data_IF_669752109439
#
_entry.id   IF_669752109439
#
_cell.length_a   1.000
_cell.length_b   1.000
_cell.length_c   1.000
_cell.angle_alpha   90.00
_cell.angle_beta   90.00
_cell.angle_gamma   90.00
#
_symmetry.space_group_name_H-M   'P 1'
#
loop_
_entity.id
_entity.type
_entity.pdbx_description
1 polymer ?
#
# COMPACT_ATOMS: atom_id res chain seq x y z
N UNK A 1 -21.00 25.54 -0.05
CA UNK A 1 -20.78 23.96 -0.21
C UNK A 1 -19.27 23.84 -0.51
N UNK A 2 -18.08 23.56 0.19
CA UNK A 2 -16.77 23.29 0.72
C UNK A 2 -16.40 22.00 -0.55
N UNK A 3 -15.87 22.40 -1.66
CA UNK A 3 -15.77 21.42 -2.67
C UNK A 3 -14.97 20.35 -2.70
N UNK A 4 -15.02 19.19 -1.97
CA UNK A 4 -14.83 18.41 -1.33
C UNK A 4 -12.94 17.95 -2.40
N UNK A 5 -12.26 17.83 -1.92
CA UNK A 5 -11.17 17.29 -2.75
C UNK A 5 -11.36 15.78 -3.10
N UNK A 6 -10.71 15.63 -4.50
CA UNK A 6 -11.27 14.49 -4.91
C UNK A 6 -10.00 13.23 -4.72
N UNK A 7 -10.58 12.37 -3.57
CA UNK A 7 -9.62 11.70 -3.50
C UNK A 7 -8.66 10.31 -4.31
N UNK A 8 -7.51 11.14 -4.18
CA UNK A 8 -6.86 10.25 -5.63
C UNK A 8 -6.10 9.12 -4.84
N UNK A 9 -6.38 7.42 -6.29
CA UNK A 9 -6.00 5.99 -5.16
C UNK A 9 -5.28 5.63 -6.71
N UNK A 10 -4.06 5.03 -6.17
CA UNK A 10 -2.97 4.63 -7.17
C UNK A 10 -3.15 3.00 -6.91
N UNK A 11 -3.34 2.36 -7.40
CA UNK A 11 -3.67 0.90 -7.20
C UNK A 11 -2.14 0.47 -7.54
N UNK A 12 -1.17 0.03 -7.14
CA UNK A 12 -0.01 -0.88 -7.84
C UNK A 12 0.01 -2.37 -7.47
N UNK A 13 0.23 -2.27 -9.10
CA UNK A 13 -0.58 -3.79 -9.34
C UNK A 13 0.69 -4.69 -9.86
N UNK A 14 0.42 -6.28 -9.87
CA UNK A 14 1.36 -7.18 -10.77
C UNK A 14 0.57 -7.54 -11.76
N UNK A 15 0.93 -8.08 -12.98
CA UNK A 15 0.11 -8.61 -13.82
C UNK A 15 -0.19 -9.99 -13.49
N UNK A 16 -0.04 -10.54 -12.43
CA UNK A 16 -0.76 -12.14 -11.92
C UNK A 16 -1.96 -11.59 -11.44
N UNK A 17 -2.06 -10.55 -11.07
CA UNK A 17 -3.67 -9.88 -10.44
C UNK A 17 -4.26 -9.10 -11.00
N UNK A 18 -3.90 -8.64 -12.33
CA UNK A 18 -4.75 -7.67 -12.96
C UNK A 18 -6.11 -8.09 -13.19
N UNK A 19 -6.21 -9.37 -13.20
CA UNK A 19 -8.05 -10.15 -12.92
C UNK A 19 -8.88 -9.62 -11.90
N UNK A 20 -7.85 -9.68 -10.82
CA UNK A 20 -8.75 -9.08 -9.88
C UNK A 20 -9.03 -7.22 -9.35
N UNK A 21 -7.38 -6.81 -9.95
CA UNK A 21 -7.57 -5.83 -10.16
C UNK A 21 -8.55 -5.67 -10.96
N UNK A 22 -9.18 -5.29 -12.06
CA UNK A 22 -10.12 -4.73 -12.91
C UNK A 22 -11.47 -5.02 -13.24
N UNK A 23 -11.70 -6.72 -12.64
CA UNK A 23 -13.15 -7.25 -12.12
C UNK A 23 -13.69 -6.77 -10.40
N UNK A 24 -12.88 -6.32 -9.95
CA UNK A 24 -12.80 -6.59 -8.15
C UNK A 24 -12.64 -5.01 -7.81
N UNK A 25 -11.46 -4.86 -7.76
CA UNK A 25 -10.48 -3.95 -6.92
C UNK A 25 -10.99 -2.30 -7.34
N UNK A 26 -10.70 -2.29 -8.53
CA UNK A 26 -10.98 -0.50 -9.11
C UNK A 26 -12.84 -0.69 -9.28
N UNK A 27 -13.43 -1.36 -9.84
CA UNK A 27 -14.70 -1.12 -10.06
C UNK A 27 -15.25 -0.92 -8.61
N UNK A 28 -14.85 -1.65 -7.60
CA UNK A 28 -15.32 -1.47 -5.74
C UNK A 28 -15.13 -0.03 -5.69
N UNK A 29 -13.97 0.45 -5.74
CA UNK A 29 -13.59 1.98 -5.18
C UNK A 29 -14.57 2.95 -6.31
N UNK A 30 -14.75 2.59 -7.66
CA UNK A 30 -15.44 3.67 -8.34
C UNK A 30 -17.17 3.45 -7.88
N UNK A 31 -17.26 2.36 -7.43
CA UNK A 31 -18.67 1.68 -7.44
C UNK A 31 -19.14 2.93 -5.46
N UNK A 32 -17.96 3.12 -4.97
CA UNK A 32 -17.69 4.09 -3.61
C UNK A 32 -17.19 5.34 -3.78
N UNK A 33 -17.49 6.01 -5.36
CA UNK A 33 -17.53 6.95 -5.47
C UNK A 33 -15.95 8.09 -5.57
N UNK A 34 -15.10 6.90 -5.57
CA UNK A 34 -13.73 7.54 -6.22
C UNK A 34 -13.65 7.75 -8.03
N UNK A 35 -13.38 8.78 -7.81
CA UNK A 35 -13.59 9.54 -9.18
C UNK A 35 -11.88 9.70 -10.32
N UNK A 36 -10.59 9.32 -9.56
CA UNK A 36 -9.75 9.14 -9.83
C UNK A 36 -9.19 7.96 -9.17
N UNK A 37 -9.12 6.96 -9.93
CA UNK A 37 -8.13 5.31 -9.70
C UNK A 37 -7.48 5.13 -10.28
N UNK A 38 -5.87 5.64 -10.34
CA UNK A 38 -5.10 4.78 -11.26
C UNK A 38 -4.48 3.58 -11.39
N UNK A 39 -4.25 3.19 -12.11
CA UNK A 39 -3.83 1.59 -12.19
C UNK A 39 -2.00 1.53 -12.89
N UNK A 40 -1.43 1.14 -11.64
CA UNK A 40 0.33 1.69 -12.38
C UNK A 40 0.42 -0.22 -11.75
N UNK A 41 0.81 -0.97 -13.15
CA UNK A 41 1.04 -2.19 -13.70
C UNK A 41 2.28 -2.19 -14.24
N UNK A 42 3.01 -3.14 -13.56
CA UNK A 42 4.76 -4.12 -13.71
C UNK A 42 4.47 -4.46 -14.65
N UNK A 43 4.22 -4.53 -15.88
CA UNK A 43 4.71 -5.02 -16.97
C UNK A 43 5.66 -5.52 -17.38
N UNK A 44 6.94 -4.89 -16.91
CA UNK A 44 7.98 -5.32 -17.22
C UNK A 44 8.87 -6.54 -16.46
N UNK A 45 7.87 -6.21 -15.00
CA UNK A 45 8.27 -7.35 -14.03
C UNK A 45 9.65 -6.62 -13.40
N UNK A 46 9.77 -5.49 -13.30
CA UNK A 46 11.34 -5.11 -12.55
C UNK A 46 10.84 -5.12 -11.18
N UNK A 47 9.93 -5.82 -10.64
CA UNK A 47 9.95 -5.78 -9.12
C UNK A 47 9.32 -4.84 -8.21
N UNK A 48 8.48 -4.95 -7.27
CA UNK A 48 7.98 -4.29 -6.39
C UNK A 48 8.53 -2.96 -6.04
N UNK A 49 9.54 -2.78 -5.62
CA UNK A 49 10.68 -1.43 -4.90
C UNK A 49 10.42 -0.73 -6.30
N UNK A 50 10.91 -1.50 -7.53
CA UNK A 50 11.51 -0.63 -8.12
C UNK A 50 10.25 0.09 -9.11
N UNK A 51 9.51 -0.64 -9.41
CA UNK A 51 8.10 -0.37 -10.24
C UNK A 51 7.16 0.68 -9.14
N UNK A 52 7.35 0.28 -7.66
CA UNK A 52 6.67 1.67 -6.59
C UNK A 52 7.55 2.80 -6.92
N UNK A 53 8.98 2.90 -7.09
CA UNK A 53 9.74 3.95 -7.09
C UNK A 53 9.44 4.83 -8.37
N UNK A 54 9.05 3.98 -9.70
CA UNK A 54 9.03 4.49 -10.69
C UNK A 54 7.44 5.09 -11.00
N UNK A 55 6.54 4.57 -10.22
CA UNK A 55 4.94 5.61 -9.74
C UNK A 55 4.95 6.41 -8.80
N UNK A 56 6.06 6.55 -7.76
CA UNK A 56 6.39 7.68 -7.48
C UNK A 56 6.78 8.69 -8.30
N UNK A 57 8.15 8.84 -9.09
CA UNK A 57 8.47 9.42 -9.88
C UNK A 57 7.67 10.29 -10.88
N UNK A 58 6.49 8.92 -11.15
CA UNK A 58 5.71 9.99 -11.95
C UNK A 58 4.51 10.82 -11.39
N UNK A 59 4.51 11.05 -10.35
CA UNK A 59 3.30 11.59 -9.82
C UNK A 59 3.08 12.96 -10.05
N UNK A 60 2.36 13.77 -9.94
CA UNK A 60 2.35 15.00 -10.29
C UNK A 60 1.59 15.94 -9.32
N UNK A 61 1.74 17.49 -9.45
CA UNK A 61 0.94 18.24 -8.59
C UNK A 61 1.26 18.23 -7.39
N UNK A 62 0.34 18.38 -6.50
CA UNK A 62 0.36 18.62 -4.84
C UNK A 62 -0.54 17.68 -4.30
N UNK A 63 -0.50 17.64 -3.11
CA UNK A 63 -1.74 16.78 -2.51
C UNK A 63 -1.54 15.47 -1.68
N UNK A 64 -2.32 14.76 -1.92
CA UNK A 64 -1.77 13.15 -1.38
C UNK A 64 -2.34 12.09 -2.30
N UNK A 65 -2.09 11.38 -2.50
CA UNK A 65 -2.56 10.07 -3.52
C UNK A 65 -2.00 8.92 -2.10
N UNK A 66 -3.31 7.98 -2.01
CA UNK A 66 -3.39 6.54 -1.60
C UNK A 66 -3.32 5.88 -2.22
N UNK A 67 -1.85 5.12 -2.37
CA UNK A 67 -0.98 4.28 -3.00
C UNK A 67 -1.62 2.66 -2.22
N UNK A 68 -2.35 1.80 -2.92
CA UNK A 68 -2.89 0.35 -2.48
C UNK A 68 -2.39 -0.69 -3.54
N UNK A 69 -1.92 -1.65 -2.59
CA UNK A 69 -1.57 -2.99 -3.27
C UNK A 69 -2.54 -3.78 -3.90
N UNK A 70 -2.42 -4.75 -4.65
CA UNK A 70 -2.94 -5.18 -5.84
C UNK A 70 -4.02 -6.26 -4.88
N UNK A 71 -3.15 -6.69 -3.76
CA UNK A 71 -4.34 -7.98 -2.58
C UNK A 71 -4.50 -7.32 -1.50
N UNK A 72 -5.40 -6.30 -1.35
CA UNK A 72 -6.22 -5.71 -0.76
C UNK A 72 -7.74 -5.88 -0.74
N UNK A 73 -8.43 -5.85 0.06
CA UNK A 73 -9.72 -5.50 0.19
C UNK A 73 -10.12 -4.25 1.13
N UNK A 74 -10.93 -3.39 0.32
CA UNK A 74 -11.20 -2.34 0.84
C UNK A 74 -12.37 -2.37 1.88
N UNK A 75 -12.48 -1.47 2.76
CA UNK A 75 -13.79 -1.40 3.99
C UNK A 75 -15.60 -1.14 2.75
N UNK A 76 -16.57 -1.33 3.28
CA UNK A 76 -17.23 -0.66 2.26
C UNK A 76 -17.30 0.88 2.16
N UNK A 77 -16.74 1.35 3.41
CA UNK A 77 -16.84 2.79 3.20
C UNK A 77 -15.21 3.31 3.18
N UNK A 78 -15.00 2.85 2.36
CA UNK A 78 -12.97 3.45 2.10
C UNK A 78 -12.52 4.67 1.41
N UNK A 79 -13.57 5.08 0.02
CA UNK A 79 -13.39 6.08 -0.34
C UNK A 79 -13.97 7.53 0.54
N UNK A 80 -14.87 7.33 1.67
CA UNK A 80 -15.37 7.99 2.49
C UNK A 80 -14.40 8.71 3.39
N UNK A 81 -13.91 7.39 4.16
CA UNK A 81 -12.83 7.19 5.40
C UNK A 81 -11.35 8.19 4.70
N UNK A 82 -11.33 7.67 3.42
CA UNK A 82 -9.94 8.20 2.68
C UNK A 82 -10.36 10.10 2.96
N UNK A 83 -11.32 9.97 2.66
CA UNK A 83 -10.88 12.13 2.62
C UNK A 83 -11.24 12.19 4.25
N UNK A 84 -11.61 11.64 5.42
CA UNK A 84 -11.05 12.25 6.61
C UNK A 84 -9.61 12.55 7.01
N UNK A 85 -8.85 11.47 5.90
CA UNK A 85 -7.17 12.00 6.13
C UNK A 85 -6.78 13.15 5.19
N UNK A 86 -7.63 13.39 4.31
CA UNK A 86 -7.06 14.43 3.00
C UNK A 86 -6.49 15.01 3.90
N UNK A 87 -6.44 16.05 4.83
CA UNK A 87 -5.54 17.43 5.59
C UNK A 87 -3.99 16.20 6.56
N UNK A 88 -4.14 15.34 6.70
CA UNK A 88 -2.78 14.62 7.23
C UNK A 88 -1.75 14.34 6.15
N UNK A 89 -0.28 14.35 6.84
CA UNK A 89 0.74 14.31 5.91
C UNK A 89 0.53 12.64 5.29
N UNK A 90 1.79 11.80 5.74
CA UNK A 90 1.36 10.53 5.07
C UNK A 90 0.57 9.27 6.64
N UNK A 91 -0.37 8.74 5.82
CA UNK A 91 -1.32 8.02 6.60
C UNK A 91 -1.11 6.44 5.96
N UNK A 92 -1.16 5.47 7.08
CA UNK A 92 -1.09 4.29 7.14
C UNK A 92 -2.76 3.87 7.36
N UNK A 93 -3.24 3.01 6.08
CA UNK A 93 -4.69 2.40 6.37
C UNK A 93 -4.84 1.02 6.88
N UNK A 94 -3.20 0.53 6.76
CA UNK A 94 -3.52 -0.51 7.36
C UNK A 94 -2.25 -1.20 8.34
N UNK A 95 -2.59 -1.78 9.41
CA UNK A 95 -1.85 -2.20 10.29
C UNK A 95 -2.31 -3.68 10.61
N UNK A 96 -0.95 -4.56 10.39
CA UNK A 96 -1.33 -5.67 10.91
C UNK A 96 -1.38 -6.58 12.10
N UNK A 97 -1.80 -6.94 12.27
CA UNK A 97 -2.38 -7.91 13.46
C UNK A 97 -0.82 -8.31 14.65
N UNK A 98 0.28 -8.36 14.36
CA UNK A 98 1.06 -8.64 15.20
C UNK A 98 1.75 -7.44 15.95
N UNK A 99 1.27 -6.34 15.93
CA UNK A 99 1.17 -4.83 16.49
C UNK A 99 -0.13 -4.42 17.20
N UNK A 100 -1.27 -5.71 17.32
CA UNK A 100 -2.15 -4.95 18.03
C UNK A 100 -1.98 -4.47 19.22
N UNK A 101 -1.31 -5.15 19.97
CA UNK A 101 -1.81 -4.76 21.56
C UNK A 101 -0.62 -3.11 22.34
N UNK A 102 -0.17 -2.87 21.06
CA UNK A 102 0.63 -1.42 21.26
C UNK A 102 -0.85 -0.14 21.06
N UNK A 103 -1.19 0.05 22.63
CA UNK A 103 -1.99 1.65 22.07
C UNK A 103 -1.71 2.49 21.74
N UNK A 104 -0.04 2.66 21.61
CA UNK A 104 0.31 3.99 21.11
C UNK A 104 0.70 3.85 19.36
N UNK A 105 0.82 2.88 19.01
CA UNK A 105 0.91 2.69 17.46
C UNK A 105 -0.73 3.09 16.83
N UNK A 106 -2.03 3.52 17.60
CA UNK A 106 -3.09 3.68 16.60
C UNK A 106 -3.16 5.53 16.47
N UNK A 107 -3.40 5.82 15.81
CA UNK A 107 -3.34 7.78 15.35
C UNK A 107 -1.95 8.33 15.37
N UNK A 108 -2.09 9.67 15.58
CA UNK A 108 -0.64 10.05 15.12
C UNK A 108 0.42 9.23 16.06
N UNK A 109 1.77 9.21 15.25
CA UNK A 109 2.84 8.36 16.16
C UNK A 109 3.70 9.14 15.15
N UNK A 110 5.09 9.18 15.83
CA UNK A 110 6.43 9.11 15.15
C UNK A 110 7.16 8.13 14.18
N UNK A 111 7.54 8.95 13.74
CA UNK A 111 7.83 8.22 12.30
C UNK A 111 9.33 7.25 12.99
N UNK A 112 10.18 7.57 13.86
CA UNK A 112 10.68 6.44 14.36
C UNK A 112 9.95 5.55 14.93
N UNK A 113 8.66 5.01 15.32
CA UNK A 113 8.36 4.70 16.32
C UNK A 113 7.47 3.70 15.61
N UNK A 114 7.59 3.89 13.69
CA UNK A 114 6.64 3.23 13.36
C UNK A 114 6.89 2.18 12.42
N UNK A 115 6.48 1.29 12.43
CA UNK A 115 6.75 -0.17 11.49
C UNK A 115 5.64 -0.31 11.31
N UNK A 116 5.66 -0.11 9.35
CA UNK A 116 4.49 -0.22 8.83
C UNK A 116 4.35 -1.40 7.57
N UNK A 117 3.51 -1.86 7.15
CA UNK A 117 3.20 -2.38 5.54
C UNK A 117 2.88 -1.70 4.70
N UNK A 118 2.75 -1.98 3.36
CA UNK A 118 2.56 -0.82 2.70
C UNK A 118 0.77 -0.77 1.94
N UNK A 119 0.30 -2.04 2.60
CA UNK A 119 -0.28 -2.49 1.73
C UNK A 119 -1.49 -0.91 1.21
N UNK A 120 -1.52 -0.36 2.17
CA UNK A 120 -2.59 1.23 2.17
C UNK A 120 -1.85 2.27 2.27
N UNK A 121 -1.25 2.89 1.97
CA UNK A 121 -1.02 4.25 2.62
C UNK A 121 -1.07 5.28 1.75
N UNK A 122 -1.47 6.62 2.37
CA UNK A 122 -1.67 7.68 1.66
C UNK A 122 -0.16 8.44 2.16
N UNK A 123 0.01 9.06 0.71
CA UNK A 123 1.71 9.79 0.94
C UNK A 123 1.49 10.89 -0.04
N UNK A 124 2.06 12.30 0.84
CA UNK A 124 1.64 13.74 -0.22
C UNK A 124 2.86 13.88 -1.51
N UNK A 125 2.32 13.66 -2.62
CA UNK A 125 2.56 13.75 -3.97
C UNK A 125 3.97 13.96 -3.86
N UNK A 126 4.80 14.97 -3.03
CA UNK A 126 5.90 15.47 -2.83
C UNK A 126 6.69 14.78 -2.32
N UNK A 127 6.44 13.98 -0.69
CA UNK A 127 6.96 12.97 -0.53
C UNK A 127 7.15 11.74 -1.68
N UNK A 128 6.73 11.14 -2.30
CA UNK A 128 6.79 10.55 -3.04
C UNK A 128 7.50 10.48 -4.32
N UNK A 129 8.09 11.70 -4.63
CA UNK A 129 8.64 12.16 -5.53
C UNK A 129 10.42 12.37 -4.74
N UNK A 130 10.23 12.83 -4.03
CA UNK A 130 11.44 13.12 -2.99
C UNK A 130 11.99 11.93 -2.77
N UNK A 131 11.25 10.94 -2.17
CA UNK A 131 11.35 9.60 -1.69
C UNK A 131 12.07 9.04 -3.25
N UNK A 132 11.53 8.83 -4.50
CA UNK A 132 12.00 8.04 -5.55
C UNK A 132 13.13 8.97 -5.77
N UNK A 133 13.91 10.35 -5.95
CA UNK A 133 14.89 10.64 -6.38
C UNK A 133 15.99 10.71 -5.04
N UNK A 134 15.61 10.30 -4.25
CA UNK A 134 16.64 9.79 -2.89
C UNK A 134 16.81 8.35 -3.31
N UNK A 135 15.94 7.56 -3.58
CA UNK A 135 16.34 6.15 -4.19
C UNK A 135 17.04 6.45 -4.99
N UNK A 136 17.02 7.10 -6.43
CA UNK A 136 18.20 7.40 -7.17
C UNK A 136 19.22 7.68 -7.25
N UNK A 137 19.31 8.50 -6.07
CA UNK A 137 20.50 8.77 -5.74
C UNK A 137 21.26 7.98 -4.50
N UNK A 138 20.35 7.70 -3.32
CA UNK A 138 21.23 6.72 -2.61
C UNK A 138 20.81 5.00 -2.68
N UNK A 139 20.08 4.73 -3.01
CA UNK A 139 19.07 3.30 -2.81
C UNK A 139 20.49 2.29 -3.60
N UNK A 140 21.03 2.68 -4.28
CA UNK A 140 22.33 2.10 -4.88
C UNK A 140 23.70 2.10 -3.90
N UNK A 141 23.75 3.44 -3.35
CA UNK A 141 25.36 3.97 -3.25
C UNK A 141 25.35 3.05 -1.80
N UNK A 142 24.77 3.07 -1.02
CA UNK A 142 24.54 2.27 0.47
C UNK A 142 25.51 0.77 0.73
N UNK A 143 24.64 0.20 -0.81
CA UNK A 143 25.60 -1.05 -0.98
C UNK A 143 26.77 -1.21 -1.14
N UNK A 144 27.46 -1.59 -0.08
CA UNK A 144 29.01 -1.84 -0.51
C UNK A 144 29.33 -3.19 -0.96
N UNK A 145 28.30 -3.80 -0.64
CA UNK A 145 28.76 -5.21 -1.82
C UNK A 145 27.61 -5.35 -2.94
N UNK A 146 28.05 -5.03 -4.07
CA UNK A 146 26.95 -4.99 -5.57
C UNK A 146 25.59 -6.27 -5.51
N UNK A 147 26.44 -7.42 -4.67
CA UNK A 147 25.75 -8.56 -5.19
C UNK A 147 24.40 -8.49 -3.64
N UNK A 148 24.55 -7.88 -2.73
CA UNK A 148 24.03 -7.62 -1.83
C UNK A 148 23.05 -6.83 -2.52
N UNK A 149 23.27 -5.16 -2.81
CA UNK A 149 21.89 -4.58 -3.30
C UNK A 149 20.99 -5.33 -4.99
N UNK A 150 21.73 -6.15 -5.56
CA UNK A 150 20.94 -6.86 -6.28
C UNK A 150 19.88 -8.20 -5.64
N UNK A 151 20.53 -8.35 -4.24
CA UNK A 151 19.71 -9.00 -3.65
C UNK A 151 18.77 -8.56 -2.90
N UNK A 152 19.15 -7.22 -2.03
CA UNK A 152 18.46 -5.91 -1.23
C UNK A 152 17.27 -5.77 -2.03
N UNK A 153 17.34 -5.06 -3.60
CA UNK A 153 16.24 -4.73 -4.25
C UNK A 153 15.79 -5.55 -5.01
N UNK A 154 15.81 -6.93 -4.70
CA UNK A 154 14.84 -8.32 -4.57
C UNK A 154 14.31 -8.59 -3.44
N UNK A 155 14.31 -8.57 -2.53
CA UNK A 155 14.53 -8.30 -1.09
C UNK A 155 13.65 -7.67 -0.37
N UNK A 156 13.78 -6.28 -0.78
CA UNK A 156 13.24 -5.31 0.33
C UNK A 156 12.60 -4.77 -0.21
N UNK A 157 11.54 -4.57 0.60
CA UNK A 157 10.12 -4.03 -0.17
C UNK A 157 10.17 -2.85 -0.37
N UNK A 158 9.21 -2.16 -0.57
CA UNK A 158 8.94 -0.70 -1.17
C UNK A 158 8.42 -0.34 0.02
N UNK A 159 7.59 -0.87 1.15
CA UNK A 159 7.56 -1.01 2.76
C UNK A 159 9.10 -0.38 3.42
N UNK A 160 9.77 -1.23 3.11
CA UNK A 160 11.14 -0.81 4.14
C UNK A 160 11.92 -0.01 3.77
N UNK A 161 11.76 0.35 2.31
CA UNK A 161 12.52 1.41 1.67
C UNK A 161 12.04 2.66 1.62
N UNK A 162 10.28 2.75 1.71
CA UNK A 162 10.02 4.01 1.97
C UNK A 162 10.02 4.41 3.25
N UNK A 163 9.77 3.56 4.31
CA UNK A 163 10.37 3.34 6.25
C UNK A 163 11.58 4.38 6.33
N UNK A 164 12.57 3.67 5.98
CA UNK A 164 13.76 4.38 5.22
C UNK A 164 14.20 5.76 5.59
N UNK A 165 13.37 6.14 4.28
CA UNK A 165 13.33 7.77 3.91
C UNK A 165 12.80 7.99 4.99
N UNK A 166 11.45 7.97 5.15
CA UNK A 166 10.83 8.42 5.98
C UNK A 166 11.86 8.82 7.39
N UNK A 167 12.43 7.71 7.85
CA UNK A 167 13.09 7.60 9.20
C UNK A 167 14.41 8.50 9.39
N UNK A 168 15.31 8.62 8.23
CA UNK A 168 16.31 9.42 7.77
C UNK A 168 15.71 10.87 7.07
N UNK A 169 14.60 11.45 6.46
CA UNK A 169 14.55 12.33 6.41
C UNK A 169 13.42 13.05 6.71
N UNK A 170 12.50 12.80 7.08
CA UNK A 170 11.44 13.55 8.07
C UNK A 170 11.10 12.51 9.40
N UNK A 171 12.36 12.31 10.26
CA UNK A 171 12.55 11.71 11.19
C UNK A 171 11.63 12.19 12.67
N UNK A 172 11.56 13.70 12.58
CA UNK A 172 10.47 14.57 13.73
C UNK A 172 9.42 14.79 12.86
N UNK A 173 9.08 14.36 12.51
CA UNK A 173 7.34 14.13 11.86
C UNK A 173 6.45 12.87 12.68
N UNK A 174 5.83 12.86 12.06
CA UNK A 174 4.67 12.14 12.50
C UNK A 174 4.05 11.69 11.42
N UNK A 175 3.17 10.52 11.14
CA UNK A 175 2.17 9.59 10.81
C UNK A 175 0.99 9.73 11.52
N UNK A 176 0.20 9.14 10.53
CA UNK A 176 -0.91 8.82 11.24
C UNK A 176 -1.39 7.54 10.93
N UNK A 177 -2.09 6.86 11.85
CA UNK A 177 -2.45 5.04 11.63
C UNK A 177 -3.67 4.91 11.55
N UNK A 178 -4.34 4.94 10.60
CA UNK A 178 -6.02 4.85 10.19
C UNK A 178 -6.62 3.65 11.32
N UNK A 179 -7.84 3.65 12.37
CA UNK A 179 -8.16 3.06 13.21
C UNK A 179 -9.90 3.08 13.20
N UNK A 180 -10.53 2.06 12.40
CA UNK A 180 -10.17 1.04 12.13
C UNK A 180 -9.28 0.68 10.69
N UNK A 181 -8.55 -0.57 10.43
CA UNK A 181 -8.14 -0.52 9.32
C UNK A 181 -8.77 0.27 8.08
N UNK A 182 -8.23 0.48 7.20
CA UNK A 182 -9.34 0.69 5.59
C UNK A 182 -9.15 -0.36 4.98
N UNK A 183 -8.56 -1.25 5.29
CA UNK A 183 -8.32 -2.27 4.07
C UNK A 183 -8.05 -3.45 4.78
N UNK A 184 -7.83 -4.97 4.49
CA UNK A 184 -7.78 -6.14 5.00
C UNK A 184 -6.39 -6.60 3.83
N UNK A 185 -5.88 -7.67 4.18
CA UNK A 185 -5.24 -7.97 3.47
C UNK A 185 -5.31 -9.31 2.91
N UNK A 186 -5.36 -9.31 1.79
CA UNK A 186 -6.13 -10.74 0.84
C UNK A 186 -5.45 -11.43 -0.22
N UNK A 187 -4.25 -11.74 -0.06
CA UNK A 187 -3.35 -12.15 -0.94
C UNK A 187 -3.78 -13.57 -1.03
N UNK A 188 -3.88 -14.01 0.26
CA UNK A 188 -4.28 -15.25 -0.03
C UNK A 188 -5.88 -16.18 -0.59
N UNK A 189 -6.37 -15.04 -1.17
CA UNK A 189 -7.56 -15.32 -1.59
C UNK A 189 -7.64 -14.79 -3.15
N UNK A 190 -6.67 -13.89 -3.36
CA UNK A 190 -6.38 -13.45 -4.70
C UNK A 190 -5.32 -14.42 -5.46
N UNK A 191 -4.98 -15.46 -5.08
CA UNK A 191 -3.94 -15.81 -5.63
C UNK A 191 -2.52 -16.03 -5.37
N UNK A 192 -2.38 -16.08 -3.87
CA UNK A 192 -1.20 -15.83 -2.95
C UNK A 192 0.03 -14.35 -3.32
N UNK A 193 1.19 -14.57 -2.27
CA UNK A 193 2.08 -13.69 -1.99
C UNK A 193 3.11 -14.10 -3.46
N UNK A 194 3.22 -13.37 -4.42
CA UNK A 194 4.06 -13.35 -5.67
C UNK A 194 5.72 -12.93 -5.18
N UNK A 195 5.68 -12.35 -4.02
CA UNK A 195 7.27 -11.73 -3.67
C UNK A 195 7.76 -13.13 -2.77
N UNK A 196 6.59 -13.50 -1.90
CA UNK A 196 6.89 -15.24 -0.79
C UNK A 196 6.47 -15.83 -1.36
N UNK A 197 7.02 -17.14 -2.02
CA UNK A 197 6.68 -18.72 -1.89
C UNK A 197 6.07 -19.52 -0.23
N UNK A 198 5.93 -18.49 0.66
CA UNK A 198 5.22 -18.66 1.79
C UNK A 198 4.06 -18.57 1.56
N UNK A 199 3.15 -20.20 1.67
CA UNK A 199 1.97 -20.49 1.37
C UNK A 199 1.77 -20.23 3.22
N UNK A 200 0.95 -18.77 3.50
CA UNK A 200 0.34 -19.27 5.12
C UNK A 200 0.88 -17.60 5.91
N UNK A 201 1.35 -16.66 5.49
CA UNK A 201 1.79 -15.88 6.39
C UNK A 201 0.49 -14.90 6.40
N UNK A 202 -0.28 -15.18 6.71
CA UNK A 202 -1.22 -14.46 6.80
C UNK A 202 -1.49 -12.92 7.57
N UNK A 203 -1.14 -11.65 7.31
CA UNK A 203 -0.61 -10.60 7.90
C UNK A 203 -2.07 -9.70 7.83
N UNK A 204 -3.06 -9.98 8.76
CA UNK A 204 -4.18 -9.33 8.70
C UNK A 204 -4.12 -8.38 9.04
N UNK A 205 -5.06 -7.26 8.80
CA UNK A 205 -5.48 -6.50 9.54
C UNK A 205 -5.95 -6.46 11.23
N UNK A 206 -5.34 -5.48 11.72
CA UNK A 206 -5.38 -5.66 13.04
C UNK A 206 -6.95 -4.89 13.74
N UNK A 207 -7.84 -4.25 13.12
CA UNK A 207 -8.91 -3.71 13.76
C UNK A 207 -10.08 -4.07 12.35
N UNK A 208 -9.80 -5.21 11.81
CA UNK A 208 -10.88 -5.35 11.02
C UNK A 208 -11.89 -5.76 11.37
N UNK A 209 -13.06 -5.57 11.09
CA UNK A 209 -14.21 -5.71 11.53
C UNK A 209 -15.29 -5.89 10.77
N UNK A 210 -15.00 -6.74 9.27
CA UNK A 210 -16.23 -6.84 8.20
C UNK A 210 -15.60 -7.78 8.05
N UNK A 211 -15.70 -9.41 8.66
CA UNK A 211 -15.81 -10.35 8.23
C UNK A 211 -16.73 -11.06 7.05
N UNK A 212 -17.83 -10.43 6.94
CA UNK A 212 -18.63 -10.67 5.81
C UNK A 212 -18.69 -10.72 4.45
N UNK A 213 -17.53 -9.08 4.31
CA UNK A 213 -16.89 -8.61 3.05
C UNK A 213 -15.84 -9.74 2.87
N UNK A 214 -15.01 -9.96 3.25
CA UNK A 214 -14.30 -11.12 3.18
C UNK A 214 -14.70 -12.81 2.72
N UNK A 215 -15.89 -12.96 3.10
CA UNK A 215 -17.06 -14.02 2.44
C UNK A 215 -17.19 -13.62 1.30
N UNK A 216 -17.75 -12.96 1.09
CA UNK A 216 -18.41 -11.89 -0.07
C UNK A 216 -17.35 -12.45 -1.18
N UNK A 217 -15.81 -11.88 -0.66
CA UNK A 217 -14.92 -11.80 -2.02
C UNK A 217 -14.59 -13.59 -2.01
N UNK A 218 -14.15 -14.55 -1.35
CA UNK A 218 -14.13 -15.55 -1.30
C UNK A 218 -15.28 -16.32 -2.16
N UNK A 219 -16.38 -16.06 -2.43
CA UNK A 219 -17.36 -16.68 -3.06
C UNK A 219 -17.40 -15.83 -4.14
N UNK A 220 -17.32 -14.85 -4.39
CA UNK A 220 -16.78 -13.90 -5.77
C UNK A 220 -16.06 -14.45 -6.94
N UNK A 221 -14.80 -14.57 -6.25
CA UNK A 221 -13.43 -15.03 -6.60
C UNK A 221 -13.45 -16.55 -6.77
N UNK A 222 -14.09 -17.46 -6.33
CA UNK A 222 -14.70 -18.78 -6.82
C UNK A 222 -14.21 -19.36 -7.69
N UNK A 223 -13.65 -20.58 -7.99
CA UNK A 223 -13.19 -20.94 -9.43
C UNK A 223 -12.41 -20.23 -10.24
N UNK A 224 -12.17 -18.40 -10.10
CA UNK A 224 -11.29 -17.80 -10.92
C UNK A 224 -10.00 -17.87 -10.67
N UNK A 225 -9.15 -18.30 -9.39
CA UNK A 225 -8.13 -18.42 -8.77
C UNK A 225 -7.35 -19.95 -9.24
N UNK A 226 -6.60 -19.56 -10.09
CA UNK A 226 -5.67 -21.16 -9.99
C UNK A 226 -4.27 -20.83 -9.23
N UNK A 227 -4.70 -21.14 -7.98
CA UNK A 227 -3.24 -21.70 -7.34
C UNK A 227 -2.13 -22.18 -7.65
N UNK A 228 -1.10 -21.28 -8.38
CA UNK A 228 0.24 -21.71 -8.97
C UNK A 228 0.65 -22.97 -7.21
N UNK A 229 0.38 -23.64 -7.66
CA UNK A 229 1.22 -25.51 -7.03
C UNK A 229 2.85 -25.21 -7.16
#
# INVERSE_FOLDING_TARGET
MVGGETVKILIHACPQRMWYVEEFLAPGLEAQGAENVEIWNDTEGKGNLISCMESFAARQGYGGTWHIQDDILPCRDFVQRCREYESDGVVYGFCCEQFQDDPQRSGRVKVEDCWHSFQCVRIPDEYARDCAEWFAHRGWARSTLPELSILRGKREGDDTFFREYLQLEHRNEHVTNAKPNLVEHVDWIVGGSVLHQWRGYLARASWWDDEELILDLKEAVKGKVQYVV
#
